data_IF_261164990819
#
_entry.id   IF_261164990819
#
_cell.length_a   1.000
_cell.length_b   1.000
_cell.length_c   1.000
_cell.angle_alpha   90.00
_cell.angle_beta   90.00
_cell.angle_gamma   90.00
#
_symmetry.space_group_name_H-M   'P 1'
#
loop_
_entity.id
_entity.type
_entity.pdbx_description
1 polymer ?
#
# COMPACT_ATOMS: atom_id res chain seq x y z
N UNK A 1 -18.30 -0.53 -27.10
CA UNK A 1 -17.96 -0.79 -25.59
C UNK A 1 -16.89 -0.01 -25.65
N UNK A 2 -15.38 -0.45 -25.64
CA UNK A 2 -14.10 -0.15 -25.43
C UNK A 2 -14.06 1.40 -24.86
N UNK A 3 -14.75 2.23 -25.79
CA UNK A 3 -14.33 4.01 -25.53
C UNK A 3 -15.15 3.99 -24.78
N UNK A 4 -16.42 3.51 -23.94
CA UNK A 4 -17.14 4.09 -22.95
C UNK A 4 -16.66 3.93 -21.77
N UNK A 5 -15.87 2.48 -21.49
CA UNK A 5 -15.20 2.03 -20.50
C UNK A 5 -13.70 3.12 -20.34
N UNK A 6 -13.24 3.64 -21.64
CA UNK A 6 -11.99 4.66 -21.50
C UNK A 6 -12.23 5.40 -20.67
N UNK A 7 -13.79 6.60 -22.03
CA UNK A 7 -14.36 8.04 -21.12
C UNK A 7 -14.75 7.52 -20.09
N UNK A 8 -15.29 6.65 -19.45
CA UNK A 8 -15.67 6.70 -17.91
C UNK A 8 -14.43 6.51 -16.93
N UNK A 9 -13.89 5.92 -17.09
CA UNK A 9 -11.88 5.72 -16.46
C UNK A 9 -11.16 7.10 -16.26
N UNK A 10 -11.33 7.63 -17.52
CA UNK A 10 -10.88 8.68 -17.82
C UNK A 10 -11.47 9.89 -16.86
N UNK A 11 -12.64 10.22 -16.81
CA UNK A 11 -13.66 11.45 -15.94
C UNK A 11 -13.42 11.33 -14.67
N UNK A 12 -13.06 9.58 -14.19
CA UNK A 12 -13.14 9.30 -13.15
C UNK A 12 -11.84 9.32 -12.12
N UNK A 13 -10.59 10.01 -13.12
CA UNK A 13 -9.48 10.02 -12.92
C UNK A 13 -9.18 11.62 -13.02
N UNK A 14 -9.86 12.15 -13.96
CA UNK A 14 -9.86 13.53 -14.42
C UNK A 14 -10.70 14.41 -13.28
N UNK A 15 -11.01 13.86 -11.87
CA UNK A 15 -11.74 14.49 -10.83
C UNK A 15 -10.78 14.31 -9.61
N UNK A 16 -9.69 15.10 -9.29
CA UNK A 16 -9.10 14.77 -8.20
C UNK A 16 -9.81 14.91 -6.79
N UNK A 17 -10.79 15.59 -7.00
CA UNK A 17 -11.56 15.87 -5.42
C UNK A 17 -12.15 14.09 -4.92
N UNK A 18 -12.79 13.30 -6.21
CA UNK A 18 -13.26 12.38 -6.24
C UNK A 18 -11.98 11.35 -5.90
N UNK A 19 -10.80 11.36 -6.55
CA UNK A 19 -9.73 10.33 -5.78
C UNK A 19 -9.45 10.70 -4.18
N UNK A 20 -9.40 11.82 -4.11
CA UNK A 20 -9.19 12.28 -2.95
C UNK A 20 -9.98 11.79 -1.85
N UNK A 21 -11.18 11.59 -2.07
CA UNK A 21 -12.06 11.04 -1.21
C UNK A 21 -12.25 9.47 -1.38
N UNK A 22 -12.37 8.82 -2.43
CA UNK A 22 -12.10 7.15 -2.36
C UNK A 22 -10.66 6.67 -2.23
N UNK A 23 -9.73 7.07 -1.59
CA UNK A 23 -8.39 7.06 -1.45
C UNK A 23 -8.68 6.26 0.16
N UNK A 24 -9.14 7.62 0.86
CA UNK A 24 -8.98 7.29 2.43
C UNK A 24 -10.68 6.73 2.97
N UNK A 25 -11.64 6.47 1.76
CA UNK A 25 -12.46 5.91 1.82
C UNK A 25 -12.24 3.60 1.88
N UNK A 26 -11.59 3.58 0.57
CA UNK A 26 -10.70 2.52 0.49
C UNK A 26 -9.69 1.70 1.57
N UNK A 27 -8.75 3.04 2.16
CA UNK A 27 -8.05 2.72 3.08
C UNK A 27 -8.66 2.74 4.24
N UNK A 28 -9.89 3.17 4.66
CA UNK A 28 -10.39 3.48 5.97
C UNK A 28 -11.25 2.14 6.22
N UNK A 29 -11.84 1.64 5.08
CA UNK A 29 -12.55 0.19 4.70
C UNK A 29 -11.64 -0.92 4.95
N UNK A 30 -10.46 -0.83 3.98
CA UNK A 30 -9.76 -1.51 4.68
C UNK A 30 -8.82 -1.93 6.08
N UNK A 31 -8.78 -0.83 7.11
CA UNK A 31 -8.55 -1.18 8.11
C UNK A 31 -9.84 -1.90 8.94
N UNK A 32 -11.06 -1.22 8.26
CA UNK A 32 -12.18 -1.97 9.29
C UNK A 32 -12.22 -3.51 9.04
N UNK A 33 -12.18 -3.57 7.70
CA UNK A 33 -12.48 -4.96 7.27
C UNK A 33 -11.27 -5.93 7.89
N UNK A 34 -10.04 -4.97 7.96
CA UNK A 34 -8.91 -5.82 8.66
C UNK A 34 -8.98 -6.60 10.16
N UNK A 35 -9.63 -5.39 11.11
CA UNK A 35 -9.65 -5.82 12.13
C UNK A 35 -11.12 -7.03 12.41
N UNK A 36 -12.14 -6.80 11.69
CA UNK A 36 -12.87 -7.71 11.30
C UNK A 36 -12.51 -9.53 11.23
N UNK A 37 -11.65 -9.36 9.77
CA UNK A 37 -10.88 -10.54 9.96
C UNK A 37 -9.69 -11.00 10.78
N UNK A 38 -9.03 -10.06 11.57
CA UNK A 38 -8.30 -10.90 12.50
C UNK A 38 -9.00 -11.68 13.61
N UNK A 39 -10.32 -11.93 14.21
CA UNK A 39 -11.04 -12.51 14.72
C UNK A 39 -11.01 -14.06 14.22
N UNK A 40 -10.67 -14.42 12.66
CA UNK A 40 -11.06 -16.08 12.35
C UNK A 40 -9.56 -15.81 11.73
N UNK A 41 -8.85 -15.21 11.09
CA UNK A 41 -7.49 -15.75 10.73
C UNK A 41 -5.94 -14.70 11.41
N UNK A 42 -5.45 -15.22 11.48
CA UNK A 42 -4.02 -14.62 11.75
C UNK A 42 -3.49 -13.10 11.07
N UNK A 43 -3.43 -12.23 11.35
CA UNK A 43 -3.17 -11.13 10.81
C UNK A 43 -1.95 -11.23 9.59
N UNK A 44 -0.97 -12.00 9.86
CA UNK A 44 0.19 -12.77 9.01
C UNK A 44 -0.48 -13.40 8.28
N UNK A 45 -1.38 -14.34 8.25
CA UNK A 45 -1.93 -15.16 6.64
C UNK A 45 -3.04 -14.07 5.86
N UNK A 46 -3.50 -13.84 6.68
CA UNK A 46 -4.33 -12.34 6.14
C UNK A 46 -3.28 -11.59 4.86
N UNK A 47 -2.78 -11.03 5.51
CA UNK A 47 -1.81 -10.05 4.52
C UNK A 47 -0.89 -10.58 3.34
N UNK A 48 -0.49 -11.95 4.18
CA UNK A 48 0.56 -12.61 2.48
C UNK A 48 -0.69 -13.58 1.90
N UNK A 49 -1.90 -13.67 2.06
CA UNK A 49 -2.41 -14.30 0.98
C UNK A 49 -2.67 -13.15 -0.41
N UNK A 50 -3.25 -11.86 0.80
CA UNK A 50 -3.74 -10.26 -0.04
C UNK A 50 -2.77 -10.47 -0.56
N UNK A 51 -1.36 -10.30 -0.70
CA UNK A 51 -0.03 -9.74 -1.49
C UNK A 51 0.14 -10.71 -2.57
N UNK A 52 0.34 -12.18 -1.64
CA UNK A 52 0.35 -13.18 -3.09
C UNK A 52 -0.62 -13.02 -4.35
N UNK A 53 -1.90 -12.88 -4.05
CA UNK A 53 -2.94 -12.52 -4.85
C UNK A 53 -2.61 -11.49 -5.73
N UNK A 54 -2.34 -10.12 -4.90
CA UNK A 54 -1.94 -8.94 -5.60
C UNK A 54 -0.94 -9.05 -6.63
N UNK A 55 -0.22 -9.94 -6.18
CA UNK A 55 1.62 -10.12 -7.35
C UNK A 55 1.04 -11.25 -8.39
N UNK A 56 0.32 -12.36 -8.04
CA UNK A 56 -0.22 -13.41 -8.82
C UNK A 56 -0.60 -12.31 -10.12
N UNK A 57 -1.93 -11.17 -9.94
CA UNK A 57 -2.71 -10.78 -10.58
C UNK A 57 -1.91 -9.76 -11.36
N UNK A 58 -0.77 -9.30 -10.93
CA UNK A 58 -0.18 -7.66 -11.31
C UNK A 58 1.04 -8.73 -12.12
N UNK A 59 1.88 -9.69 -11.97
CA UNK A 59 3.07 -10.20 -12.79
C UNK A 59 2.53 -9.98 -13.96
N UNK A 60 1.15 -10.58 -14.59
CA UNK A 60 0.90 -10.96 -15.94
C UNK A 60 1.61 -8.98 -16.48
N UNK A 61 0.71 -8.43 -15.97
CA UNK A 61 0.89 -6.95 -16.66
C UNK A 61 1.99 -6.35 -15.98
N UNK A 62 2.81 -6.77 -15.11
CA UNK A 62 3.93 -6.19 -14.85
C UNK A 62 5.50 -6.75 -15.92
N UNK A 63 5.22 -7.75 -16.61
CA UNK A 63 6.33 -8.93 -16.98
C UNK A 63 6.81 -8.16 -17.90
N UNK A 64 6.48 -7.11 -18.48
CA UNK A 64 7.26 -6.48 -20.02
C UNK A 64 7.96 -5.87 -19.32
N UNK A 65 7.64 -4.32 -18.28
CA UNK A 65 8.46 -3.83 -17.74
C UNK A 65 9.32 -4.36 -17.14
N UNK A 66 9.23 -5.23 -15.98
CA UNK A 66 10.12 -6.16 -15.49
C UNK A 66 11.36 -6.55 -16.36
N UNK A 67 10.95 -7.19 -17.24
CA UNK A 67 12.31 -7.85 -18.25
C UNK A 67 12.98 -6.89 -19.08
N UNK A 68 12.36 -5.38 -19.33
CA UNK A 68 13.02 -4.60 -20.10
C UNK A 68 14.07 -4.13 -19.17
N UNK A 69 13.38 -3.82 -17.72
CA UNK A 69 14.81 -3.18 -16.97
C UNK A 69 15.33 -4.15 -15.45
N UNK A 70 15.31 -5.35 -15.98
CA UNK A 70 15.83 -6.43 -15.55
C UNK A 70 17.42 -6.13 -14.76
N UNK A 71 18.23 -5.84 -15.89
CA UNK A 71 19.20 -5.47 -15.30
C UNK A 71 19.20 -5.07 -14.28
N UNK A 72 18.86 -3.53 -14.42
CA UNK A 72 18.66 -2.67 -13.81
C UNK A 72 18.20 -3.03 -12.18
N UNK A 73 17.43 -4.09 -12.16
CA UNK A 73 16.70 -4.27 -10.60
C UNK A 73 17.69 -5.21 -10.32
N UNK A 74 18.12 -6.33 -10.88
CA UNK A 74 19.58 -7.05 -10.41
C UNK A 74 20.47 -6.08 -9.74
N UNK A 75 20.71 -5.23 -10.75
CA UNK A 75 21.99 -4.87 -9.59
C UNK A 75 21.68 -3.87 -8.65
N UNK A 76 20.24 -3.62 -8.18
CA UNK A 76 19.41 -3.19 -7.42
C UNK A 76 18.83 -3.73 -6.09
N UNK A 77 19.00 -5.05 -6.55
CA UNK A 77 18.14 -6.17 -5.79
C UNK A 77 17.99 -6.25 -4.64
N UNK A 78 19.46 -6.27 -3.82
CA UNK A 78 19.57 -5.82 -2.27
C UNK A 78 18.38 -4.36 -1.48
N UNK A 79 18.96 -3.66 -2.58
CA UNK A 79 17.82 -2.38 -2.10
C UNK A 79 16.45 -2.24 -2.12
N UNK A 80 15.88 -2.55 -3.29
CA UNK A 80 14.65 -3.20 -3.49
C UNK A 80 13.73 -4.32 -2.54
N UNK A 81 14.96 -5.30 -1.81
CA UNK A 81 14.63 -6.47 -0.97
C UNK A 81 14.38 -5.77 0.24
N UNK A 82 15.01 -4.73 0.73
CA UNK A 82 15.05 -4.34 1.94
C UNK A 82 13.77 -3.24 1.85
N UNK A 83 13.79 -2.57 0.68
CA UNK A 83 12.59 -1.68 0.45
C UNK A 83 10.96 -2.14 0.86
N UNK A 84 10.97 -3.04 -0.02
CA UNK A 84 10.01 -4.28 0.17
C UNK A 84 9.73 -5.12 1.57
N UNK A 85 10.82 -5.45 2.17
CA UNK A 85 10.83 -5.91 3.63
C UNK A 85 10.70 -4.78 4.50
N UNK A 86 11.05 -3.93 4.50
CA UNK A 86 10.70 -2.95 5.69
C UNK A 86 9.70 -1.92 5.63
N UNK A 87 9.64 -1.46 4.08
CA UNK A 87 8.49 -0.42 3.86
C UNK A 87 7.73 -1.00 3.89
N UNK A 88 7.45 -2.49 2.92
CA UNK A 88 5.82 -3.41 3.04
C UNK A 88 5.44 -4.15 4.00
N UNK A 89 6.22 -5.12 3.93
CA UNK A 89 6.25 -6.24 4.59
C UNK A 89 5.99 -5.72 6.38
N UNK A 90 6.86 -5.75 6.89
CA UNK A 90 7.21 -5.03 8.26
C UNK A 90 6.68 -3.87 8.86
N UNK A 91 5.90 -3.25 8.18
CA UNK A 91 4.44 -2.13 8.04
C UNK A 91 3.46 -2.81 8.20
N UNK A 92 3.27 -3.39 7.11
CA UNK A 92 1.77 -4.49 6.89
C UNK A 92 1.58 -5.30 7.83
N UNK A 93 2.66 -6.18 8.01
CA UNK A 93 2.32 -6.88 9.41
C UNK A 93 2.42 -6.19 10.54
N UNK A 94 2.82 -5.05 11.17
CA UNK A 94 3.30 -4.30 12.37
C UNK A 94 1.71 -3.92 12.30
N UNK A 95 1.25 -2.76 11.56
CA UNK A 95 -0.19 -2.70 10.88
C UNK A 95 -1.11 -3.31 11.85
N UNK A 96 -1.31 -4.53 10.90
CA UNK A 96 -2.64 -5.97 11.41
C UNK A 96 -2.35 -6.19 12.37
N UNK A 97 -1.11 -6.49 13.21
CA UNK A 97 -0.52 -6.54 14.31
C UNK A 97 -1.02 -5.84 15.81
N UNK A 98 -0.93 -4.31 15.23
CA UNK A 98 -1.50 -3.38 15.83
C UNK A 98 -3.15 -3.29 15.99
N UNK A 99 -3.49 -3.74 15.01
CA UNK A 99 -5.44 -4.08 15.20
C UNK A 99 -5.55 -4.70 16.53
N UNK A 100 -4.99 -5.80 16.49
CA UNK A 100 -5.19 -6.39 17.80
C UNK A 100 -4.76 -5.96 19.18
N UNK A 101 -4.29 -4.96 18.86
CA UNK A 101 -4.26 -4.22 20.54
C UNK A 101 -5.08 -2.89 20.53
N UNK A 102 -5.02 -2.28 19.58
CA UNK A 102 -5.87 -0.94 19.26
C UNK A 102 -7.13 -1.31 18.42
N UNK A 103 -7.85 -0.26 18.46
CA UNK A 103 -9.06 -0.19 17.25
C UNK A 103 -8.47 0.73 15.66
N UNK A 104 -9.49 0.32 15.16
CA UNK A 104 -9.39 0.36 13.83
C UNK A 104 -9.15 1.78 13.74
N UNK A 105 -9.37 2.82 14.08
CA UNK A 105 -9.64 4.34 14.43
C UNK A 105 -8.43 4.90 14.68
N UNK A 106 -7.89 4.24 15.87
CA UNK A 106 -5.86 4.44 16.46
C UNK A 106 -4.89 4.27 15.37
N UNK A 107 -5.22 3.24 14.76
CA UNK A 107 -4.56 2.45 13.36
C UNK A 107 -4.61 4.04 12.32
N UNK A 108 -5.98 4.28 12.10
CA UNK A 108 -6.23 5.07 10.61
C UNK A 108 -5.61 6.23 11.63
N UNK A 109 -5.54 7.01 12.51
CA UNK A 109 -5.50 8.12 13.17
C UNK A 109 -3.42 8.44 12.73
N UNK A 110 -2.93 6.94 13.45
CA UNK A 110 -1.81 6.69 13.43
C UNK A 110 -1.03 6.84 11.67
N UNK A 111 -1.89 6.47 11.31
CA UNK A 111 -1.62 6.41 9.16
C UNK A 111 -1.32 7.74 9.04
N UNK A 112 -2.60 8.75 9.26
CA UNK A 112 -2.66 10.64 9.12
C UNK A 112 -1.58 11.15 9.57
N UNK A 113 -0.96 10.35 10.55
CA UNK A 113 0.46 11.61 11.09
C UNK A 113 1.42 10.85 10.10
N UNK A 114 1.67 9.77 9.99
CA UNK A 114 3.04 8.79 9.15
C UNK A 114 3.57 9.85 7.56
N UNK A 115 2.81 10.93 7.21
CA UNK A 115 3.49 12.19 6.44
C UNK A 115 3.96 13.01 7.20
N UNK A 116 3.51 14.02 8.41
CA UNK A 116 4.05 14.52 9.28
C UNK A 116 5.53 14.01 9.93
N UNK A 117 5.28 12.65 10.28
CA UNK A 117 6.85 11.99 10.86
C UNK A 117 7.75 11.80 9.49
N UNK A 118 6.91 11.86 8.48
CA UNK A 118 8.11 11.97 7.31
C UNK A 118 8.79 13.45 7.05
N UNK A 119 7.83 14.00 7.27
CA UNK A 119 8.86 15.19 7.12
C UNK A 119 9.76 15.96 8.26
N UNK A 120 9.23 15.42 9.20
CA UNK A 120 10.50 15.35 10.43
C UNK A 120 11.72 14.69 9.92
N UNK A 121 11.25 13.34 9.88
CA UNK A 121 12.19 12.31 9.11
C UNK A 121 13.71 13.11 8.36
N UNK A 122 12.69 13.82 7.24
CA UNK A 122 13.50 14.37 5.96
C UNK A 122 14.41 15.63 6.86
N UNK A 123 14.03 16.59 7.55
CA UNK A 123 14.26 17.44 8.06
C UNK A 123 15.58 17.00 8.86
N UNK A 124 15.32 15.75 9.96
CA UNK A 124 16.65 15.36 10.53
C UNK A 124 17.49 14.55 9.39
N UNK A 125 17.12 14.05 8.98
CA UNK A 125 18.11 12.83 8.51
C UNK A 125 18.68 13.34 6.95
N UNK A 126 18.05 13.88 5.86
CA UNK A 126 18.35 15.07 4.82
C UNK A 126 18.90 16.09 5.04
N UNK A 127 17.84 16.72 6.36
CA UNK A 127 18.16 18.07 6.30
C UNK A 127 18.29 18.94 4.98
N UNK A 128 17.15 18.51 4.55
CA UNK A 128 16.08 19.19 3.69
C UNK A 128 15.00 20.38 3.97
N UNK A 129 15.03 21.56 3.83
CA UNK A 129 14.71 22.66 4.40
C UNK A 129 12.92 22.04 3.88
#
# INVERSE_FOLDING_TARGET
MANLRARATQAITANPYLLLILAPLLWGGNAVAGRLSVHDWEPFTLTSVRWLFATIILTPFALKPLRNDWSLIKSHAWILFCLGAFGMAAFNLSMYLALNYTTAINVSIEQAAMPAMIMLANFVLLKQR
#
